data_IF_877814415026
#
_entry.id   IF_877814415026
#
_cell.length_a   1.000
_cell.length_b   1.000
_cell.length_c   1.000
_cell.angle_alpha   90.00
_cell.angle_beta   90.00
_cell.angle_gamma   90.00
#
_symmetry.space_group_name_H-M   'P 1'
#
loop_
_entity.id
_entity.type
_entity.pdbx_description
1 polymer ?
#
# COMPACT_ATOMS: atom_id res chain seq x y z
N UNK A 1 10.96 4.02 -5.48
CA UNK A 1 9.52 3.70 -6.27
C UNK A 1 8.45 5.00 -5.70
N UNK A 2 8.35 5.74 -6.56
CA UNK A 2 7.49 7.09 -6.81
C UNK A 2 5.91 7.20 -6.17
N UNK A 3 5.40 5.74 -6.24
CA UNK A 3 3.74 5.54 -6.03
C UNK A 3 3.83 4.43 -4.99
N UNK A 4 5.29 4.57 -4.12
CA UNK A 4 5.09 3.09 -2.74
C UNK A 4 5.18 4.07 -1.07
N UNK A 5 4.41 3.31 -0.53
CA UNK A 5 4.58 4.21 0.77
C UNK A 5 4.85 2.20 1.65
N UNK A 6 6.47 2.97 2.97
CA UNK A 6 6.98 1.97 3.50
C UNK A 6 6.89 1.71 5.04
N UNK A 7 5.99 1.15 5.74
CA UNK A 7 5.76 0.95 6.57
C UNK A 7 7.09 -0.07 8.03
N UNK A 8 7.32 0.34 8.98
CA UNK A 8 7.87 -0.96 9.51
C UNK A 8 7.18 -0.67 11.38
N UNK A 9 7.01 -1.85 11.87
CA UNK A 9 6.17 -2.05 12.31
C UNK A 9 7.15 -2.08 13.56
N UNK A 10 6.98 -1.56 14.99
CA UNK A 10 7.64 -1.73 16.06
C UNK A 10 7.80 -2.97 16.86
N UNK A 11 6.60 -4.22 16.11
CA UNK A 11 7.02 -5.29 16.79
C UNK A 11 6.27 -6.04 15.44
N UNK A 12 6.73 -7.27 15.14
CA UNK A 12 6.19 -8.29 14.45
C UNK A 12 4.64 -8.92 15.25
N UNK A 13 3.48 -8.63 14.18
CA UNK A 13 1.99 -8.54 14.54
C UNK A 13 1.75 -9.68 13.47
N UNK A 14 0.72 -10.05 14.06
CA UNK A 14 -0.06 -11.31 12.97
C UNK A 14 -1.50 -9.82 12.67
N UNK A 15 -1.03 -9.74 11.71
CA UNK A 15 -2.32 -8.69 10.96
C UNK A 15 -3.66 -9.69 10.47
N UNK A 16 -5.03 -9.02 10.65
CA UNK A 16 -6.23 -9.49 10.45
C UNK A 16 -6.93 -8.68 9.57
N UNK A 17 -6.53 -7.73 9.38
CA UNK A 17 -7.58 -6.22 9.02
C UNK A 17 -6.45 -5.13 8.30
N UNK A 18 -6.84 -4.80 7.29
CA UNK A 18 -5.71 -3.43 7.10
C UNK A 18 -7.02 -2.47 6.42
N UNK A 19 -7.15 -1.18 7.05
CA UNK A 19 -8.15 -0.21 7.20
C UNK A 19 -7.19 1.08 6.36
N UNK A 20 -7.35 1.57 5.37
CA UNK A 20 -6.95 2.50 4.54
C UNK A 20 -7.71 3.84 4.61
N UNK A 21 -6.22 5.07 4.92
CA UNK A 21 -7.52 6.93 5.00
C UNK A 21 -5.87 7.28 3.56
N UNK A 22 -7.12 7.49 2.57
CA UNK A 22 -6.14 8.03 1.48
C UNK A 22 -6.33 9.77 1.26
N UNK A 23 -5.06 10.27 1.56
CA UNK A 23 -5.33 11.68 1.10
C UNK A 23 -4.33 12.01 -0.30
N UNK A 24 -5.13 12.65 -1.03
CA UNK A 24 -4.16 13.10 -2.34
C UNK A 24 -4.44 14.29 -2.79
N UNK A 25 -3.70 15.21 -2.04
CA UNK A 25 -3.77 16.62 -2.76
C UNK A 25 -3.23 17.11 -4.13
N UNK A 26 -2.74 15.91 -4.82
CA UNK A 26 -2.53 16.37 -6.37
C UNK A 26 -3.51 15.60 -7.21
N UNK A 27 -4.82 15.05 -6.60
CA UNK A 27 -5.80 14.52 -7.50
C UNK A 27 -5.70 13.60 -8.15
N UNK A 28 -4.53 12.82 -8.19
CA UNK A 28 -4.25 11.42 -9.42
C UNK A 28 -5.16 10.45 -8.92
N UNK A 29 -5.99 10.11 -8.71
CA UNK A 29 -7.37 9.71 -8.07
C UNK A 29 -6.54 8.23 -8.00
N UNK A 30 -6.63 7.47 -7.23
CA UNK A 30 -5.67 6.09 -6.66
C UNK A 30 -7.29 5.33 -7.02
N UNK A 31 -6.73 4.19 -8.09
CA UNK A 31 -8.15 3.02 -7.85
C UNK A 31 -7.87 2.03 -7.32
N UNK A 32 -6.76 1.69 -7.81
CA UNK A 32 -5.66 0.45 -6.98
C UNK A 32 -4.91 0.54 -6.12
N UNK A 33 -4.81 -0.37 -4.32
CA UNK A 33 -3.52 -0.37 -3.58
C UNK A 33 -3.08 -1.67 -3.28
N UNK A 34 -2.10 -1.71 -4.20
CA UNK A 34 -1.46 -3.59 -3.42
C UNK A 34 -0.90 -3.51 -2.03
N UNK A 35 -1.85 -4.16 -1.33
CA UNK A 35 -0.82 -4.07 -0.02
C UNK A 35 -0.05 -5.40 -0.26
N UNK A 36 1.57 -5.41 0.50
CA UNK A 36 2.13 -6.05 0.45
C UNK A 36 3.03 -6.37 2.44
N UNK A 37 3.52 -7.64 2.77
CA UNK A 37 4.30 -7.63 3.92
C UNK A 37 5.35 -8.36 3.54
N UNK A 38 6.42 -8.18 4.95
CA UNK A 38 6.99 -8.93 4.91
C UNK A 38 7.53 -9.22 6.70
N UNK A 39 7.69 -10.93 7.07
CA UNK A 39 8.11 -10.57 8.04
C UNK A 39 9.53 -10.40 8.45
N UNK A 40 10.16 -10.30 7.94
CA UNK A 40 11.82 -9.34 7.94
C UNK A 40 11.95 -8.63 8.65
N UNK A 41 12.47 -8.26 9.87
CA UNK A 41 12.67 -7.10 10.71
C UNK A 41 14.22 -6.36 9.90
N UNK A 42 13.77 -5.41 9.89
CA UNK A 42 15.04 -3.90 9.58
C UNK A 42 15.44 -3.43 10.53
N UNK A 43 16.61 -2.76 10.86
CA UNK A 43 17.34 -1.62 11.82
C UNK A 43 16.34 -0.19 11.23
N UNK A 44 16.16 0.00 10.06
CA UNK A 44 15.78 1.29 9.60
C UNK A 44 14.89 1.21 8.24
N UNK A 45 14.03 1.71 7.96
CA UNK A 45 12.90 2.27 7.03
C UNK A 45 13.44 2.23 5.64
N UNK A 46 14.73 2.90 5.58
CA UNK A 46 15.25 2.63 4.34
C UNK A 46 16.12 1.73 3.75
N UNK A 47 16.48 0.74 4.40
CA UNK A 47 16.52 -0.77 4.08
C UNK A 47 15.40 -1.56 3.30
N UNK A 48 14.51 -1.01 3.43
CA UNK A 48 13.19 -1.82 2.73
C UNK A 48 12.76 -1.40 1.44
N UNK A 49 13.54 -0.08 0.74
CA UNK A 49 13.66 0.35 -0.52
C UNK A 49 15.04 -0.33 -1.08
N UNK A 50 16.33 -0.96 -0.83
CA UNK A 50 17.06 -1.22 -1.24
C UNK A 50 16.55 -2.35 -2.38
N UNK A 51 16.95 -3.04 -3.67
CA UNK A 51 16.84 -4.25 -4.20
C UNK A 51 16.65 -5.46 -3.90
N UNK A 52 17.52 -5.67 -2.74
CA UNK A 52 17.63 -6.55 -2.15
C UNK A 52 16.43 -7.33 -1.06
N UNK A 53 15.82 -6.17 -1.01
CA UNK A 53 14.46 -6.51 -0.22
C UNK A 53 12.90 -6.24 -1.12
N UNK A 54 13.25 -6.30 -2.51
CA UNK A 54 12.57 -6.62 -3.85
C UNK A 54 11.87 -7.66 -3.84
N UNK A 55 12.53 -8.89 -3.52
CA UNK A 55 12.09 -10.32 -3.65
C UNK A 55 11.53 -10.71 -2.50
N UNK A 56 11.60 -10.24 -1.05
CA UNK A 56 10.77 -10.13 -0.14
C UNK A 56 9.48 -10.13 0.01
N UNK A 57 8.93 -9.15 -0.41
CA UNK A 57 7.64 -8.75 -0.52
C UNK A 57 6.69 -9.89 -0.95
N UNK A 58 5.89 -10.20 -0.52
CA UNK A 58 4.59 -11.29 -0.16
C UNK A 58 3.50 -10.31 -0.24
N UNK A 59 2.52 -10.11 -1.62
CA UNK A 59 0.96 -9.78 -1.32
C UNK A 59 0.12 -10.64 -0.60
N UNK A 60 -0.65 -9.70 0.26
CA UNK A 60 -1.71 -10.41 1.24
C UNK A 60 -3.06 -9.28 0.63
N UNK A 61 -3.01 -8.36 -0.18
CA UNK A 61 -4.44 -8.17 -0.35
C UNK A 61 -4.30 -6.90 -1.64
N UNK A 62 -5.50 -6.57 -1.34
CA UNK A 62 -5.78 -5.59 -2.82
C UNK A 62 -6.63 -4.34 -2.35
N UNK A 63 -6.47 -3.30 -2.27
CA UNK A 63 -7.52 -2.25 -1.81
C UNK A 63 -8.07 -1.79 -2.90
N UNK A 64 -9.70 -0.99 -3.27
CA UNK A 64 -10.18 -0.65 -4.23
C UNK A 64 -10.95 0.32 -3.75
N UNK A 65 -10.58 1.93 -4.39
CA UNK A 65 -10.82 3.04 -4.00
C UNK A 65 -11.71 3.53 -5.09
N UNK A 66 -13.38 4.05 -4.60
CA UNK A 66 -14.15 4.78 -5.66
C UNK A 66 -13.40 5.95 -6.26
N UNK A 67 -13.60 6.06 -7.57
CA UNK A 67 -13.18 7.86 -7.78
C UNK A 67 -13.99 9.07 -6.92
N UNK A 68 -12.72 8.97 -6.24
CA UNK A 68 -12.52 10.39 -5.49
C UNK A 68 -12.72 9.59 -3.81
N UNK A 69 -12.63 8.56 -3.96
CA UNK A 69 -13.42 8.05 -2.43
C UNK A 69 -11.85 8.24 -1.46
N UNK A 70 -11.90 8.28 -0.21
CA UNK A 70 -10.41 8.43 0.76
C UNK A 70 -10.35 7.24 1.60
N UNK A 71 -11.17 5.97 1.47
CA UNK A 71 -11.54 5.11 2.61
C UNK A 71 -11.60 4.01 2.12
N UNK A 72 -10.50 2.82 2.18
CA UNK A 72 -10.88 1.29 1.83
C UNK A 72 -9.85 0.33 2.67
N UNK A 73 -11.01 -0.45 2.86
CA UNK A 73 -10.17 -1.60 3.74
C UNK A 73 -10.63 -3.08 3.38
N UNK A 74 -9.81 -4.24 3.87
CA UNK A 74 -9.95 -5.48 3.83
C UNK A 74 -9.50 -6.17 5.09
N UNK A 75 -10.35 -7.36 4.67
CA UNK A 75 -10.30 -8.26 5.90
C UNK A 75 -9.55 -9.97 5.58
N UNK A 76 -8.37 -10.27 6.11
CA UNK A 76 -7.20 -11.70 5.57
C UNK A 76 -8.30 -12.47 5.91
N UNK A 77 -8.42 -13.55 4.97
CA UNK A 77 -9.15 -14.75 5.15
C UNK A 77 -7.80 -15.96 6.75
N UNK A 78 -7.19 -15.31 6.27
CA UNK A 78 -5.69 -16.04 7.62
C UNK A 78 -4.96 -14.91 7.71
N UNK A 79 -4.38 -14.58 8.62
CA UNK A 79 -3.24 -13.82 9.28
C UNK A 79 -2.07 -13.63 8.88
N UNK A 80 -1.82 -12.42 8.71
CA UNK A 80 0.01 -12.54 8.10
C UNK A 80 0.63 -12.04 8.51
N UNK A 81 2.02 -12.76 9.38
CA UNK A 81 2.71 -12.04 10.21
C UNK A 81 3.91 -11.61 9.83
N UNK A 82 3.87 -9.81 10.00
CA UNK A 82 4.56 -9.02 9.21
C UNK A 82 5.40 -8.28 10.50
N UNK A 83 6.22 -8.14 9.59
CA UNK A 83 7.08 -6.85 10.78
C UNK A 83 6.95 -5.36 9.39
N UNK A 84 7.40 -5.64 8.43
CA UNK A 84 6.87 -4.45 7.45
C UNK A 84 5.71 -4.31 6.98
N UNK A 85 5.24 -3.44 6.23
CA UNK A 85 4.57 -2.73 5.35
C UNK A 85 4.62 -2.45 3.47
N UNK A 86 4.14 -2.76 3.06
CA UNK A 86 4.36 -1.83 1.90
C UNK A 86 3.21 -1.71 0.93
N UNK A 87 2.77 -0.57 0.91
CA UNK A 87 1.56 -0.25 0.23
C UNK A 87 2.01 0.49 -1.51
N UNK A 88 1.60 -0.04 -2.44
CA UNK A 88 1.80 0.26 -4.05
C UNK A 88 0.50 0.70 -4.55
N UNK A 89 1.09 1.88 -5.26
CA UNK A 89 -0.59 2.73 -5.80
C UNK A 89 -0.30 2.12 -7.58
N UNK A 90 -1.28 0.81 -7.47
CA UNK A 90 -0.72 -0.01 -9.04
C UNK A 90 -1.76 0.66 -10.16
N UNK A 91 -2.57 1.61 -9.97
CA UNK A 91 -3.74 2.09 -10.81
C UNK A 91 -4.35 3.14 -10.44
N UNK A 92 -4.68 5.06 -11.09
CA UNK A 92 -5.10 5.34 -11.07
C UNK A 92 -5.98 5.67 -11.93
N UNK A 93 -7.13 6.75 -11.74
CA UNK A 93 -8.19 6.90 -12.54
C UNK A 93 -7.70 8.00 -13.51
N UNK A 94 -8.39 7.67 -14.51
CA UNK A 94 -8.38 8.98 -15.67
C UNK A 94 -8.50 10.20 -15.25
N UNK A 95 -7.70 11.04 -15.18
CA UNK A 95 -8.10 12.46 -15.51
C UNK A 95 -8.73 12.50 -16.00
N UNK A 96 -9.93 13.42 -15.91
CA UNK A 96 -11.06 13.70 -17.04
C UNK A 96 -10.37 14.67 -17.89
N UNK A 97 -10.13 14.56 -18.83
CA UNK A 97 -9.71 15.52 -19.67
C UNK A 97 -10.95 16.82 -19.93
N UNK A 98 -10.34 18.01 -18.82
CA UNK A 98 -11.46 18.99 -19.18
C UNK A 98 -11.36 19.72 -20.65
N UNK A 99 -12.05 19.02 -21.19
CA UNK A 99 -12.13 19.83 -22.41
C UNK A 99 -11.99 21.57 -22.45
N UNK A 100 -11.22 21.43 -23.46
CA UNK A 100 -11.32 22.91 -23.75
C UNK A 100 -12.54 23.59 -23.93
N UNK A 101 -13.34 24.20 -23.13
CA UNK A 101 -13.64 25.93 -23.71
C UNK A 101 -13.92 26.57 -22.65
#
# INVERSE_FOLDING_TARGET
>A
AEFTSFVQLKFRLAISEVHLSVTDPRGRLVKTIGVYFTPRQVGDVGELKADDYSPLWQQCGTLSLSRGGTRASFKLTTPVVAANLKFEYLEFYERSAGGTR
#
